data_IF_275729106725
#
_entry.id   IF_275729106725
#
_cell.length_a   1.000
_cell.length_b   1.000
_cell.length_c   1.000
_cell.angle_alpha   90.00
_cell.angle_beta   90.00
_cell.angle_gamma   90.00
#
_symmetry.space_group_name_H-M   'P 1'
#
loop_
_entity.id
_entity.type
_entity.pdbx_description
1 polymer ?
#
# COMPACT_ATOMS: atom_id res chain seq x y z
N UNK A 1 19.74 -3.18 -1.40
CA UNK A 1 18.75 -3.48 -2.03
C UNK A 1 17.61 -2.78 -2.20
N UNK A 2 16.82 -3.06 -0.71
CA UNK A 2 15.28 -2.90 -1.16
C UNK A 2 14.96 -1.19 -0.91
N UNK A 3 16.10 -0.77 -0.44
CA UNK A 3 15.66 0.84 -0.08
C UNK A 3 15.80 1.60 -2.07
N UNK A 4 16.94 1.38 -2.61
CA UNK A 4 17.08 2.01 -3.76
C UNK A 4 15.92 1.64 -4.72
N UNK A 5 15.17 0.38 -4.60
CA UNK A 5 14.08 -0.27 -5.61
C UNK A 5 12.68 0.62 -5.13
N UNK A 6 12.68 0.91 -3.83
CA UNK A 6 12.00 2.00 -3.38
C UNK A 6 11.48 3.22 -3.66
N UNK A 7 12.52 3.99 -3.36
CA UNK A 7 13.14 4.96 -4.10
C UNK A 7 12.51 5.31 -5.57
N UNK A 8 13.11 4.16 -6.28
CA UNK A 8 12.67 4.20 -7.63
C UNK A 8 11.25 4.14 -8.14
N UNK A 9 10.43 3.23 -7.32
CA UNK A 9 9.37 3.31 -7.53
C UNK A 9 8.34 4.65 -6.70
N UNK A 10 8.29 5.35 -6.00
CA UNK A 10 8.16 6.27 -5.48
C UNK A 10 8.85 7.48 -6.96
N UNK A 11 9.88 7.68 -7.05
CA UNK A 11 9.83 8.41 -8.12
C UNK A 11 9.31 8.20 -9.53
N UNK A 12 8.94 7.23 -10.02
CA UNK A 12 8.37 6.75 -10.76
C UNK A 12 6.77 7.22 -10.86
N UNK A 13 6.09 6.93 -9.71
CA UNK A 13 4.94 7.67 -9.18
C UNK A 13 5.07 8.83 -9.32
N UNK A 14 5.88 9.51 -9.16
CA UNK A 14 5.51 11.18 -8.94
C UNK A 14 5.76 11.74 -10.56
N UNK A 15 6.90 10.83 -11.05
CA UNK A 15 6.85 11.47 -12.68
C UNK A 15 5.32 10.97 -13.27
N UNK A 16 5.09 9.75 -13.29
CA UNK A 16 3.59 9.99 -13.57
C UNK A 16 2.05 10.53 -13.18
N UNK A 17 2.34 10.85 -11.87
CA UNK A 17 1.47 12.40 -11.70
C UNK A 17 1.26 13.32 -12.23
N UNK A 18 3.09 13.93 -12.77
CA UNK A 18 3.91 15.15 -13.09
C UNK A 18 3.09 15.43 -14.72
N UNK A 19 3.36 13.78 -15.36
CA UNK A 19 3.11 13.75 -16.63
C UNK A 19 1.73 13.35 -17.31
N UNK A 20 0.75 13.08 -15.62
CA UNK A 20 -0.66 12.58 -16.24
C UNK A 20 -1.57 13.70 -15.77
N UNK A 21 -2.71 13.94 -16.02
CA UNK A 21 -3.85 14.75 -15.45
C UNK A 21 -4.46 13.57 -14.47
N UNK A 22 -4.33 12.31 -14.79
CA UNK A 22 -5.15 11.40 -14.08
C UNK A 22 -4.37 10.34 -13.20
N UNK A 23 -4.08 9.76 -11.98
CA UNK A 23 -3.57 8.92 -11.74
C UNK A 23 -4.58 7.93 -10.79
N UNK A 24 -5.08 6.88 -10.98
CA UNK A 24 -5.95 5.87 -10.23
C UNK A 24 -5.66 4.94 -9.38
N UNK A 25 -6.24 4.29 -8.14
CA UNK A 25 -5.53 3.74 -7.25
C UNK A 25 -6.66 2.59 -7.73
N UNK A 26 -7.02 1.31 -7.07
CA UNK A 26 -8.13 0.36 -6.74
C UNK A 26 -8.46 0.72 -5.88
N UNK A 27 -9.51 0.76 -4.89
CA UNK A 27 -9.93 0.42 -3.96
C UNK A 27 -9.27 -0.67 -2.63
N UNK A 28 -9.31 -1.96 -3.66
CA UNK A 28 -8.89 -2.75 -3.11
C UNK A 28 -7.74 -2.50 -2.47
N UNK A 29 -6.64 -2.00 -3.34
CA UNK A 29 -5.19 -1.57 -2.90
C UNK A 29 -5.68 -0.03 -1.41
N UNK A 30 -6.37 0.47 -1.87
CA UNK A 30 -6.68 1.20 -0.59
C UNK A 30 -7.51 0.85 1.04
N UNK A 31 -7.92 -0.38 0.41
CA UNK A 31 -8.36 -1.55 1.81
C UNK A 31 -7.11 -1.86 2.20
N UNK A 32 -6.02 -2.43 1.45
CA UNK A 32 -4.80 -3.18 1.85
C UNK A 32 -3.49 -2.16 2.60
N UNK A 33 -3.79 -1.05 1.84
CA UNK A 33 -3.22 0.38 3.04
C UNK A 33 -3.52 -0.02 4.04
N UNK A 34 -4.84 0.45 4.30
CA UNK A 34 -5.56 0.40 6.29
C UNK A 34 -5.18 -0.68 6.98
N UNK A 35 -5.10 -1.75 6.16
CA UNK A 35 -4.67 -3.31 7.18
C UNK A 35 -2.98 -3.23 7.54
N UNK A 36 -2.59 -2.34 6.34
CA UNK A 36 -1.04 -2.29 6.51
C UNK A 36 -1.05 -1.25 7.85
N UNK A 37 -1.76 -0.11 7.57
CA UNK A 37 -1.71 0.69 8.86
C UNK A 37 -1.93 0.97 10.43
N UNK A 38 -3.31 -0.43 10.42
CA UNK A 38 -3.73 -0.54 11.51
C UNK A 38 -2.12 -2.25 12.27
N UNK A 39 -2.05 -2.94 10.79
CA UNK A 39 -0.87 -3.80 11.50
C UNK A 39 0.38 -2.74 12.34
N UNK A 40 0.86 -1.81 11.59
CA UNK A 40 2.01 -0.96 12.24
C UNK A 40 1.73 -0.62 13.05
N UNK A 41 0.16 -0.14 13.47
CA UNK A 41 -0.15 0.31 14.85
C UNK A 41 0.29 -0.67 16.14
N UNK A 42 0.49 -1.85 15.79
CA UNK A 42 0.98 -2.36 16.91
C UNK A 42 2.34 -2.30 17.39
N UNK A 43 3.25 -1.83 16.78
CA UNK A 43 4.46 -2.04 16.70
C UNK A 43 4.81 -0.16 17.60
N UNK A 44 3.77 0.77 18.20
CA UNK A 44 3.60 1.57 18.72
C UNK A 44 4.85 1.72 19.87
N UNK A 45 4.78 0.63 20.99
CA UNK A 45 4.98 0.76 22.35
C UNK A 45 6.29 -0.48 22.17
N UNK A 46 6.45 -1.16 20.95
CA UNK A 46 7.54 -1.83 21.00
C UNK A 46 9.17 -1.17 21.15
N UNK A 47 9.97 -1.61 21.77
CA UNK A 47 11.45 -1.09 21.49
C UNK A 47 12.10 -1.88 20.30
N UNK A 48 12.36 -1.79 18.85
CA UNK A 48 12.74 -1.90 18.11
C UNK A 48 13.99 -1.72 17.38
N UNK A 49 14.80 -2.82 17.07
CA UNK A 49 15.81 -2.00 15.98
C UNK A 49 15.73 -1.39 14.84
N UNK A 50 16.47 -0.20 15.19
CA UNK A 50 16.38 0.49 13.49
C UNK A 50 16.71 -0.41 12.52
N UNK A 51 17.77 -0.94 12.66
CA UNK A 51 18.39 -1.66 11.73
C UNK A 51 17.90 -2.72 11.27
N UNK A 52 16.85 -3.52 12.10
CA UNK A 52 16.25 -4.46 11.24
C UNK A 52 14.68 -3.86 10.91
N UNK A 53 14.39 -2.68 11.55
CA UNK A 53 12.87 -2.15 10.89
C UNK A 53 12.84 -1.92 9.62
N UNK A 54 14.09 -1.04 9.09
CA UNK A 54 14.40 -1.00 8.21
C UNK A 54 13.82 -2.09 7.22
N UNK A 55 13.69 -3.16 6.92
CA UNK A 55 13.33 -4.60 6.65
C UNK A 55 12.26 -4.87 6.59
N UNK A 56 11.45 -4.50 7.85
CA UNK A 56 9.99 -4.74 7.99
C UNK A 56 9.10 -4.98 6.22
N UNK A 57 8.63 -6.08 6.16
CA UNK A 57 7.18 -6.55 5.67
C UNK A 57 6.33 -5.73 5.45
N UNK A 58 6.01 -4.47 6.45
CA UNK A 58 4.91 -3.52 6.93
C UNK A 58 5.68 -2.14 6.16
N UNK A 59 4.84 -1.74 4.97
CA UNK A 59 5.60 -0.42 4.55
C UNK A 59 5.67 0.79 5.35
N UNK A 60 4.89 0.89 6.15
CA UNK A 60 5.13 2.11 7.29
C UNK A 60 6.04 2.20 7.97
N UNK A 61 6.07 0.57 8.70
CA UNK A 61 7.25 0.72 9.96
C UNK A 61 8.82 0.60 8.99
N UNK A 62 8.83 0.45 8.17
CA UNK A 62 9.82 0.05 6.95
C UNK A 62 10.14 1.51 6.74
N UNK A 63 9.23 2.15 6.37
CA UNK A 63 9.35 3.94 5.54
C UNK A 63 9.43 4.56 6.87
N UNK A 64 9.54 4.63 7.91
CA UNK A 64 9.34 5.25 9.04
C UNK A 64 10.79 5.13 9.68
N UNK A 65 11.28 4.21 9.98
CA UNK A 65 12.93 3.74 10.06
C UNK A 65 14.09 4.02 8.87
N UNK A 66 13.68 3.96 8.12
CA UNK A 66 14.26 4.40 7.13
C UNK A 66 14.28 6.16 6.81
N UNK A 67 13.15 6.84 7.00
CA UNK A 67 13.67 7.91 7.16
C UNK A 67 14.32 8.41 8.06
N UNK A 68 14.28 7.75 9.64
CA UNK A 68 15.13 7.90 10.78
C UNK A 68 16.34 7.73 10.25
N UNK A 69 16.81 6.66 9.58
CA UNK A 69 18.12 6.21 9.00
C UNK A 69 18.68 7.69 8.05
N UNK A 70 17.87 8.26 7.19
CA UNK A 70 18.31 9.24 6.49
C UNK A 70 18.65 10.62 7.45
N UNK A 71 18.10 10.69 8.35
CA UNK A 71 18.47 12.14 9.01
C UNK A 71 16.93 12.84 8.57
N UNK A 72 16.02 12.51 7.83
CA UNK A 72 14.60 13.10 7.59
C UNK A 72 13.80 13.82 8.96
N UNK A 73 13.03 15.27 8.63
CA UNK A 73 12.59 15.46 9.39
C UNK A 73 11.25 14.51 9.67
N UNK A 74 11.32 14.35 10.48
CA UNK A 74 9.98 13.29 11.03
C UNK A 74 8.98 13.90 12.19
N UNK A 75 7.44 13.56 11.98
CA UNK A 75 6.79 13.88 13.14
C UNK A 75 7.56 13.19 14.90
N UNK A 76 6.91 13.32 15.42
CA UNK A 76 7.61 13.76 17.25
C UNK A 76 8.00 12.26 17.33
N UNK A 77 6.80 11.12 17.31
CA UNK A 77 6.86 9.74 17.55
C UNK A 77 6.20 8.69 16.17
N UNK A 78 6.32 7.65 16.00
CA UNK A 78 5.47 6.80 15.23
C UNK A 78 4.08 7.18 15.14
N UNK A 79 3.91 7.18 16.33
CA UNK A 79 2.17 6.88 16.52
C UNK A 79 1.82 8.29 15.33
N UNK A 80 2.69 9.86 15.86
CA UNK A 80 2.47 10.79 15.19
C UNK A 80 2.41 10.63 13.60
N UNK A 81 3.61 9.91 13.27
CA UNK A 81 3.83 9.56 11.69
C UNK A 81 2.91 8.58 11.12
N UNK A 82 2.13 7.49 11.56
CA UNK A 82 0.87 6.95 11.17
C UNK A 82 -0.35 8.03 11.36
N UNK A 83 -0.37 8.74 12.33
CA UNK A 83 -1.78 9.66 12.17
C UNK A 83 -1.15 10.51 11.19
N UNK A 84 -0.07 11.02 10.34
CA UNK A 84 -0.06 11.85 9.15
C UNK A 84 -0.75 11.34 7.93
N UNK A 85 -1.14 10.31 8.01
CA UNK A 85 -1.87 8.99 7.17
C UNK A 85 -3.46 8.88 7.10
N UNK A 86 -3.96 9.07 8.54
CA UNK A 86 -5.39 8.75 8.87
C UNK A 86 -5.48 8.84 10.62
N UNK A 87 -5.75 9.99 10.79
CA UNK A 87 -5.99 10.36 12.42
C UNK A 87 -6.56 9.38 13.31
N UNK A 88 -7.87 8.93 12.63
CA UNK A 88 -8.28 7.66 12.98
C UNK A 88 -7.60 6.35 13.62
N UNK A 89 -6.35 6.51 13.29
CA UNK A 89 -5.18 5.46 13.62
C UNK A 89 -5.26 5.24 15.29
N UNK A 90 -5.04 6.68 15.81
CA UNK A 90 -4.74 7.51 17.25
C UNK A 90 -5.49 6.50 18.28
N UNK A 91 -7.07 6.22 17.38
CA UNK A 91 -8.26 5.59 18.73
C UNK A 91 -8.92 4.42 18.47
N UNK A 92 -8.08 3.12 19.44
CA UNK A 92 -8.39 2.31 18.80
C UNK A 92 -10.47 2.00 18.94
N UNK A 93 -10.90 1.28 17.96
CA UNK A 93 -12.38 1.14 18.20
C UNK A 93 -12.35 -0.75 17.94
N UNK A 94 -13.11 -0.91 18.96
CA UNK A 94 -13.93 -2.24 18.90
C UNK A 94 -14.86 -2.73 17.94
N UNK A 95 -15.14 -1.89 16.50
CA UNK A 95 -15.43 -2.24 15.26
C UNK A 95 -14.30 -1.90 14.82
N UNK A 96 -13.73 -3.30 14.43
CA UNK A 96 -12.55 -3.22 13.07
C UNK A 96 -13.06 -2.85 12.26
N UNK A 97 -14.24 -3.16 11.28
CA UNK A 97 -14.81 -2.94 10.14
C UNK A 97 -15.14 -1.47 9.71
N UNK A 98 -15.71 -0.60 10.64
CA UNK A 98 -15.77 0.66 10.67
C UNK A 98 -14.51 1.49 11.03
N UNK A 99 -13.60 1.01 11.38
CA UNK A 99 -12.33 1.80 11.81
C UNK A 99 -11.58 1.80 10.44
N UNK A 100 -11.45 0.24 9.74
CA UNK A 100 -11.18 0.53 8.51
C UNK A 100 -11.47 1.67 7.55
N UNK A 101 -13.02 1.56 7.54
CA UNK A 101 -13.40 2.01 6.55
C UNK A 101 -13.22 4.02 6.86
N UNK A 102 -12.90 4.39 8.12
CA UNK A 102 -12.58 5.60 8.65
C UNK A 102 -11.07 5.90 8.01
N UNK A 103 -10.42 4.72 8.26
CA UNK A 103 -9.21 4.88 7.85
C UNK A 103 -8.65 4.74 6.11
N UNK A 104 -9.74 3.95 5.72
CA UNK A 104 -9.90 4.33 4.23
C UNK A 104 -10.25 5.57 3.44
N UNK A 105 -11.04 6.43 4.21
CA UNK A 105 -11.68 7.54 3.57
C UNK A 105 -10.78 8.57 4.23
N UNK A 106 -10.10 8.27 5.30
CA UNK A 106 -8.75 9.73 5.63
C UNK A 106 -7.29 9.14 4.15
N UNK A 107 -7.02 7.55 3.98
CA UNK A 107 -6.56 7.85 3.15
C UNK A 107 -6.45 7.79 1.71
N UNK A 108 -8.06 7.91 1.27
CA UNK A 108 -8.56 8.10 -0.16
C UNK A 108 -8.50 9.99 -0.05
N UNK A 109 -8.95 10.68 0.77
CA UNK A 109 -8.96 12.18 0.74
C UNK A 109 -7.65 12.58 0.73
N UNK A 110 -6.28 11.89 1.54
CA UNK A 110 -5.15 12.43 1.28
C UNK A 110 -4.48 12.06 -0.12
N UNK A 111 -4.97 11.07 -1.10
CA UNK A 111 -4.80 10.55 -2.35
C UNK A 111 -5.09 11.38 -3.02
N UNK A 112 -6.39 11.94 -2.89
CA UNK A 112 -6.86 13.15 -3.99
C UNK A 112 -6.19 14.24 -3.77
N UNK A 113 -5.93 14.90 -2.34
CA UNK A 113 -4.89 16.06 -2.39
C UNK A 113 -3.62 15.81 -3.74
N UNK A 114 -3.45 14.66 -3.45
CA UNK A 114 -2.15 14.22 -4.47
C UNK A 114 -2.34 14.62 -5.77
N UNK A 115 -3.95 14.89 -6.35
CA UNK A 115 -4.25 14.16 -7.66
C UNK A 115 -4.57 12.66 -8.00
N UNK A 116 -4.55 12.24 -7.07
CA UNK A 116 -4.99 10.86 -7.33
C UNK A 116 -5.90 10.18 -6.65
N UNK A 117 -6.66 9.56 -7.64
CA UNK A 117 -8.24 9.26 -7.52
C UNK A 117 -8.32 7.91 -7.53
N UNK A 118 -9.54 7.61 -6.51
CA UNK A 118 -9.90 6.48 -6.14
C UNK A 118 -10.78 6.26 -7.24
N UNK A 119 -10.52 4.10 -7.55
CA UNK A 119 -11.19 3.85 -9.20
C UNK A 119 -11.86 2.77 -8.68
N UNK A 120 -13.06 2.73 -8.65
CA UNK A 120 -13.92 1.20 -8.21
C UNK A 120 -14.08 0.42 -9.80
N UNK A 121 -13.20 -0.81 -9.38
CA UNK A 121 -12.42 -1.83 -10.57
C UNK A 121 -13.95 -2.38 -10.99
N UNK A 122 -14.23 -2.95 -12.31
CA UNK A 122 -15.43 -3.56 -12.42
C UNK A 122 -15.02 -5.00 -11.59
N UNK A 123 -16.71 -5.64 -11.19
CA UNK A 123 -16.35 -7.13 -10.36
C UNK A 123 -15.77 -8.05 -11.66
N UNK A 124 -15.09 -9.01 -12.23
CA UNK A 124 -14.47 -9.93 -12.69
C UNK A 124 -15.55 -11.59 -12.37
N UNK A 125 -15.26 -12.57 -13.19
CA UNK A 125 -15.75 -13.65 -12.39
C UNK A 125 -14.30 -14.77 -12.39
N UNK A 126 -14.51 -15.09 -11.24
CA UNK A 126 -12.95 -16.28 -11.21
C UNK A 126 -12.30 -16.82 -12.59
N UNK A 127 -13.31 -16.99 -13.44
CA UNK A 127 -13.15 -17.74 -14.67
C UNK A 127 -12.46 -16.88 -15.84
N UNK A 128 -12.97 -15.40 -15.41
CA UNK A 128 -11.69 -14.02 -16.31
C UNK A 128 -10.24 -14.15 -15.61
N UNK A 129 -10.34 -14.53 -14.78
CA UNK A 129 -8.92 -14.64 -13.78
C UNK A 129 -8.25 -15.25 -13.36
N UNK A 130 -8.42 -16.79 -13.96
CA UNK A 130 -7.86 -17.53 -13.73
C UNK A 130 -6.73 -17.12 -14.84
N UNK A 131 -6.49 -17.17 -15.93
CA UNK A 131 -5.23 -16.99 -16.78
C UNK A 131 -4.03 -16.42 -16.46
N UNK A 132 -4.93 -15.07 -15.61
CA UNK A 132 -3.90 -13.75 -14.92
C UNK A 132 -3.26 -14.41 -13.49
N UNK A 133 -4.14 -15.05 -13.17
CA UNK A 133 -3.73 -15.81 -11.65
C UNK A 133 -2.51 -16.66 -11.98
N UNK A 134 -2.73 -17.65 -12.85
CA UNK A 134 -1.65 -18.77 -13.09
C UNK A 134 -0.54 -17.77 -13.93
N UNK A 135 -0.68 -17.07 -14.35
CA UNK A 135 0.50 -16.37 -15.08
C UNK A 135 1.50 -15.57 -14.29
N UNK A 136 0.86 -14.84 -13.19
CA UNK A 136 1.21 -13.74 -11.66
C UNK A 136 1.93 -15.29 -11.12
N UNK A 137 1.25 -16.30 -10.72
CA UNK A 137 1.71 -17.21 -9.79
C UNK A 137 3.09 -17.95 -10.64
N UNK A 138 2.92 -18.09 -11.90
CA UNK A 138 4.22 -18.73 -12.59
C UNK A 138 5.82 -17.70 -12.60
N UNK A 139 5.27 -16.41 -12.87
CA UNK A 139 6.18 -15.06 -12.69
C UNK A 139 6.78 -15.10 -11.03
N UNK A 140 5.91 -15.32 -10.21
CA UNK A 140 6.03 -15.44 -8.54
C UNK A 140 7.54 -16.63 -8.98
N UNK A 141 6.91 -17.31 -9.04
CA UNK A 141 7.58 -19.27 -9.26
C UNK A 141 9.64 -18.85 -9.18
N UNK A 142 9.09 -18.33 -10.56
CA UNK A 142 10.59 -18.06 -11.39
C UNK A 142 11.52 -17.06 -10.91
N UNK A 143 10.95 -16.22 -9.78
CA UNK A 143 11.40 -14.55 -8.92
C UNK A 143 11.85 -15.42 -8.08
N UNK A 144 11.46 -16.61 -7.58
CA UNK A 144 11.59 -17.17 -5.89
C UNK A 144 10.77 -16.33 -4.75
N UNK A 145 10.08 -15.86 -5.33
CA UNK A 145 8.60 -15.11 -4.21
C UNK A 145 7.25 -15.96 -4.64
N UNK A 146 7.22 -15.76 -2.89
CA UNK A 146 5.90 -16.34 -2.42
C UNK A 146 4.71 -15.26 -2.11
N UNK A 147 3.61 -15.15 -2.65
CA UNK A 147 2.53 -14.48 -2.39
C UNK A 147 1.24 -15.39 -1.56
N UNK A 148 0.48 -14.56 -0.70
CA UNK A 148 -0.59 -15.28 -0.24
C UNK A 148 -1.52 -15.22 -1.65
N UNK A 149 -2.47 -16.14 -2.05
CA UNK A 149 -3.30 -16.31 -3.50
C UNK A 149 -4.47 -15.24 -3.13
N UNK A 150 -4.63 -14.71 -2.25
CA UNK A 150 -5.84 -13.68 -2.58
C UNK A 150 -5.22 -12.32 -3.00
N UNK A 151 -3.98 -12.33 -2.47
CA UNK A 151 -3.02 -10.74 -3.34
C UNK A 151 -2.67 -11.05 -4.61
N UNK A 152 -2.79 -12.49 -5.30
CA UNK A 152 -2.02 -13.13 -6.38
C UNK A 152 -3.42 -12.12 -7.18
N UNK A 153 -4.81 -12.96 -6.27
CA UNK A 153 -5.74 -12.51 -6.99
C UNK A 153 -6.42 -10.91 -7.29
N UNK A 154 -5.53 -10.17 -6.40
CA UNK A 154 -5.60 -9.07 -6.24
C UNK A 154 -5.42 -7.68 -7.53
N UNK A 155 -3.83 -8.47 -7.56
CA UNK A 155 -3.27 -8.05 -8.86
C UNK A 155 -3.39 -8.32 -10.31
N UNK A 156 -4.10 -9.65 -10.30
CA UNK A 156 -5.08 -10.31 -11.33
C UNK A 156 -6.05 -9.18 -12.10
N UNK A 157 -7.00 -8.98 -11.22
CA UNK A 157 -8.04 -7.89 -11.49
C UNK A 157 -7.26 -6.44 -11.77
N UNK A 158 -5.93 -6.41 -10.90
CA UNK A 158 -5.63 -5.01 -11.24
C UNK A 158 -4.83 -5.05 -12.79
N UNK A 159 -4.18 -6.38 -13.43
CA UNK A 159 -3.78 -6.27 -14.54
C UNK A 159 -4.57 -6.45 -15.87
N UNK A 160 -5.86 -7.33 -15.21
CA UNK A 160 -6.93 -7.41 -16.31
C UNK A 160 -7.37 -6.06 -17.02
N UNK A 161 -7.58 -5.16 -15.57
CA UNK A 161 -8.81 -3.86 -15.79
C UNK A 161 -7.58 -3.38 -16.27
N UNK A 162 -6.40 -3.04 -16.09
CA UNK A 162 -5.39 -2.31 -17.17
C UNK A 162 -5.18 -2.63 -18.51
N UNK A 163 -5.52 -4.15 -18.65
CA UNK A 163 -5.46 -4.43 -20.21
C UNK A 163 -6.47 -4.38 -20.91
N UNK A 164 -7.48 -4.41 -20.51
CA UNK A 164 -9.23 -3.42 -20.82
C UNK A 164 -9.22 -2.49 -21.11
N UNK A 165 -8.38 -1.65 -20.60
CA UNK A 165 -8.46 -0.21 -21.16
C UNK A 165 -7.44 0.37 -21.96
N UNK A 166 -6.41 -0.49 -22.36
CA UNK A 166 -5.15 -0.50 -23.30
C UNK A 166 -5.74 -0.46 -24.71
N UNK A 167 -6.62 -1.24 -25.04
CA UNK A 167 -7.56 -1.46 -26.42
C UNK A 167 -7.67 -0.25 -26.85
#
# INVERSE_FOLDING_TARGET
GVTKTFEKSIKSVQRAITLTSKVSIPYSYINECAGHLLTARKYQNVDLDPEEMVHSNNAFVSNYYSLIKSGAKLPSNFMEYLASFSVAIKTEKSNIKAWVREIMTDLTSLLMKGNVIQESIPFYKDEDLKDYDNEYSICLKEKNKEKPGHLVHHDSIALKYTNDRVI
#
